data_IF_988305461725
#
_entry.id   IF_988305461725
#
_cell.length_a   1.000
_cell.length_b   1.000
_cell.length_c   1.000
_cell.angle_alpha   90.00
_cell.angle_beta   90.00
_cell.angle_gamma   90.00
#
_symmetry.space_group_name_H-M   'P 1'
#
loop_
_entity.id
_entity.type
_entity.pdbx_description
1 polymer ?
#
# COMPACT_ATOMS: atom_id res chain seq x y z
N UNK A 1 5.37 7.71 -16.53
CA UNK A 1 5.05 6.53 -16.16
C UNK A 1 5.63 5.79 -14.93
N UNK A 2 4.66 5.53 -14.11
CA UNK A 2 4.70 4.98 -12.95
C UNK A 2 4.93 3.61 -12.68
N UNK A 3 5.81 3.02 -11.75
CA UNK A 3 6.86 2.07 -11.65
C UNK A 3 6.63 1.61 -9.81
N UNK A 4 5.73 0.53 -10.37
CA UNK A 4 5.67 -0.45 -8.88
C UNK A 4 6.99 -1.40 -8.25
N UNK A 5 7.75 -1.42 -7.42
CA UNK A 5 8.90 -1.80 -7.52
C UNK A 5 8.94 -2.44 -6.02
N UNK A 6 9.36 -3.86 -6.13
CA UNK A 6 10.34 -4.05 -4.52
C UNK A 6 11.43 -2.90 -3.68
N UNK A 7 11.66 -2.05 -4.05
CA UNK A 7 12.81 -1.33 -4.20
C UNK A 7 14.27 -1.61 -4.12
N UNK A 8 14.28 -2.58 -4.78
CA UNK A 8 15.57 -3.65 -5.53
C UNK A 8 16.28 -2.10 -6.10
N UNK A 9 17.79 -2.11 -5.56
CA UNK A 9 18.49 -0.76 -5.84
C UNK A 9 18.58 -0.55 -7.22
N UNK A 10 18.72 -1.88 -8.07
CA UNK A 10 18.57 -1.41 -10.06
C UNK A 10 17.47 -1.20 -10.39
N UNK A 11 16.42 -0.90 -9.73
CA UNK A 11 15.36 -0.09 -10.55
C UNK A 11 15.78 1.43 -10.32
N UNK A 12 16.53 1.92 -9.74
CA UNK A 12 17.40 3.45 -9.80
C UNK A 12 17.37 3.99 -10.84
N UNK A 13 18.26 2.95 -11.85
CA UNK A 13 18.75 3.30 -13.10
C UNK A 13 17.59 3.66 -13.88
N UNK A 14 16.64 3.15 -13.70
CA UNK A 14 15.65 3.52 -15.12
C UNK A 14 14.95 4.86 -15.07
N UNK A 15 15.71 5.35 -16.51
CA UNK A 15 15.26 7.08 -16.64
C UNK A 15 13.49 6.98 -17.02
N UNK A 16 12.81 7.89 -16.24
CA UNK A 16 11.70 9.06 -17.30
C UNK A 16 10.66 7.88 -16.51
N UNK A 17 10.80 7.15 -15.49
CA UNK A 17 9.30 6.68 -14.33
C UNK A 17 9.78 7.36 -13.52
N UNK A 18 8.21 7.45 -12.55
CA UNK A 18 8.51 7.66 -10.98
C UNK A 18 8.25 6.28 -9.99
N UNK A 19 9.24 5.94 -9.34
CA UNK A 19 9.51 4.83 -8.89
C UNK A 19 8.68 5.15 -6.93
N UNK A 20 7.56 3.94 -7.16
CA UNK A 20 6.62 3.67 -5.86
C UNK A 20 6.91 2.17 -5.34
N UNK A 21 7.33 2.36 -4.30
CA UNK A 21 6.66 0.81 -3.84
C UNK A 21 5.73 0.42 -3.65
N UNK A 22 5.69 -1.28 -3.92
CA UNK A 22 4.74 -1.86 -4.00
C UNK A 22 3.93 -2.10 -2.37
N UNK A 23 2.80 -2.09 -2.41
CA UNK A 23 2.61 -2.00 -1.22
C UNK A 23 2.38 -3.23 -0.53
N UNK A 24 2.53 -4.26 -1.35
CA UNK A 24 2.90 -5.74 -0.56
C UNK A 24 3.94 -5.72 -0.56
N UNK A 25 4.88 -6.04 -0.57
CA UNK A 25 6.50 -5.10 -0.11
C UNK A 25 6.35 -4.73 1.14
N UNK A 26 5.80 -3.50 1.39
CA UNK A 26 5.48 -2.15 2.20
C UNK A 26 5.13 -3.37 3.46
N UNK A 27 3.68 -3.94 3.27
CA UNK A 27 3.05 -4.51 4.28
C UNK A 27 3.99 -5.69 4.63
N UNK A 28 4.95 -6.88 4.05
CA UNK A 28 5.88 -7.12 4.49
C UNK A 28 6.72 -7.03 5.24
N UNK A 29 7.46 -5.77 5.23
CA UNK A 29 8.27 -5.12 5.48
C UNK A 29 7.73 -4.88 7.15
N UNK A 30 6.53 -4.44 7.14
CA UNK A 30 5.68 -3.68 8.69
C UNK A 30 5.68 -5.11 9.51
N UNK A 31 5.14 -6.16 8.89
CA UNK A 31 4.97 -7.32 9.67
C UNK A 31 6.30 -8.19 9.85
N UNK A 32 7.00 -7.75 9.29
CA UNK A 32 8.67 -8.37 9.43
C UNK A 32 9.52 -7.58 11.00
N UNK A 33 8.66 -6.49 11.13
CA UNK A 33 8.81 -5.37 12.07
C UNK A 33 8.78 -5.78 13.44
N UNK A 34 7.32 -6.09 13.40
CA UNK A 34 6.46 -6.68 14.51
C UNK A 34 6.84 -7.45 15.49
N UNK A 35 7.14 -6.68 16.63
CA UNK A 35 7.34 -7.66 17.91
C UNK A 35 6.75 -9.11 18.11
N UNK A 36 7.47 -10.62 18.20
CA UNK A 36 6.78 -11.44 17.85
C UNK A 36 5.73 -11.81 19.41
N UNK A 37 6.18 -11.03 20.25
CA UNK A 37 5.83 -11.07 21.90
C UNK A 37 4.74 -9.43 22.09
N UNK A 38 4.18 -8.87 21.11
CA UNK A 38 3.77 -7.22 21.77
C UNK A 38 2.77 -7.76 22.79
N UNK A 39 2.62 -7.30 23.43
CA UNK A 39 1.44 -7.78 24.81
C UNK A 39 0.73 -6.04 25.30
N UNK A 40 1.57 -5.00 24.31
CA UNK A 40 0.85 -3.49 24.77
C UNK A 40 -0.04 -2.94 23.87
N UNK A 41 -1.15 -2.78 23.71
CA UNK A 41 -2.17 -2.31 23.33
C UNK A 41 -2.45 -1.24 22.65
N UNK A 42 -1.03 -0.53 22.69
CA UNK A 42 -0.86 0.93 21.84
C UNK A 42 -0.30 0.64 20.32
N UNK A 43 -0.79 0.78 19.44
CA UNK A 43 -1.01 0.61 18.27
C UNK A 43 0.21 1.25 17.61
N UNK A 44 1.83 0.23 17.83
CA UNK A 44 3.25 0.69 17.11
C UNK A 44 2.68 1.65 15.58
N UNK A 45 3.40 2.22 15.24
CA UNK A 45 3.88 2.88 13.80
C UNK A 45 3.47 1.74 12.13
N UNK A 46 4.38 0.49 12.99
CA UNK A 46 4.17 -0.50 11.77
C UNK A 46 2.68 -1.44 11.84
N UNK A 47 1.86 -1.55 13.17
CA UNK A 47 0.34 -2.00 13.14
C UNK A 47 -0.35 -0.43 12.60
N UNK A 48 -0.59 0.23 12.72
CA UNK A 48 -1.27 1.54 12.32
C UNK A 48 -1.10 1.06 10.57
N UNK A 49 -0.03 0.99 10.07
CA UNK A 49 0.44 0.79 8.94
C UNK A 49 -0.28 -0.44 8.37
N UNK A 50 -0.06 -1.36 9.21
CA UNK A 50 -0.83 -2.57 8.72
C UNK A 50 -2.55 -2.37 8.63
N UNK A 51 -2.86 -1.64 9.18
CA UNK A 51 -4.08 -1.58 9.18
C UNK A 51 -5.06 -0.27 8.46
N UNK A 52 -3.94 0.24 7.96
CA UNK A 52 -4.11 1.44 6.81
C UNK A 52 -4.03 0.35 5.31
N UNK A 53 -2.96 -0.21 5.40
CA UNK A 53 -2.68 -1.07 4.00
C UNK A 53 -4.15 -2.36 3.93
N UNK A 54 -4.48 -3.21 5.11
CA UNK A 54 -5.59 -3.96 5.16
C UNK A 54 -7.08 -3.42 4.43
N UNK A 55 -6.85 -1.97 5.08
CA UNK A 55 -8.17 -1.07 4.46
C UNK A 55 -8.12 -0.87 2.62
N UNK A 56 -7.05 -0.84 2.24
CA UNK A 56 -6.28 0.09 0.98
C UNK A 56 -6.60 -2.00 -0.20
N UNK A 57 -6.16 -2.73 0.40
CA UNK A 57 -6.53 -4.22 -0.35
C UNK A 57 -8.26 -4.85 -0.02
N UNK A 58 -8.60 -3.93 1.02
CA UNK A 58 -10.30 -4.07 1.09
C UNK A 58 -11.24 -3.56 0.01
N UNK A 59 -10.57 -1.81 -0.31
CA UNK A 59 -11.08 -1.04 -1.41
C UNK A 59 -11.00 -1.78 -2.76
N UNK A 60 -9.43 -2.29 -3.00
CA UNK A 60 -8.90 -2.77 -4.15
C UNK A 60 -10.06 -4.40 -5.00
N UNK A 61 -10.55 -5.37 -3.59
CA UNK A 61 -11.47 -6.21 -3.66
C UNK A 61 -12.84 -5.58 -3.91
N UNK A 62 -13.31 -4.84 -3.40
CA UNK A 62 -14.34 -4.25 -3.81
C UNK A 62 -14.64 -3.81 -5.20
N UNK A 63 -13.59 -3.37 -5.80
CA UNK A 63 -13.34 -2.69 -7.38
C UNK A 63 -13.10 -3.71 -8.07
N UNK A 64 -12.70 -4.98 -7.70
CA UNK A 64 -12.09 -6.17 -8.64
C UNK A 64 -13.22 -6.33 -9.62
N UNK A 65 -14.53 -6.21 -9.18
CA UNK A 65 -15.95 -6.61 -10.19
C UNK A 65 -16.64 -5.03 -11.35
N UNK A 66 -15.82 -4.27 -11.07
CA UNK A 66 -16.37 -3.01 -11.59
C UNK A 66 -15.76 -3.01 -13.32
N UNK A 67 -16.22 -2.43 -14.13
CA UNK A 67 -15.82 -2.24 -15.58
C UNK A 67 -14.16 -1.47 -15.28
N UNK A 68 -12.85 -1.57 -16.76
CA UNK A 68 -12.48 -1.01 -16.07
C UNK A 68 -12.46 0.57 -15.65
N UNK A 69 -12.99 0.86 -16.51
CA UNK A 69 -12.77 2.48 -16.68
C UNK A 69 -13.30 2.93 -15.53
N UNK A 70 -14.61 2.38 -14.83
CA UNK A 70 -15.54 2.88 -13.31
C UNK A 70 -14.09 3.11 -12.48
N UNK A 71 -13.59 1.58 -12.46
CA UNK A 71 -12.58 1.17 -11.36
C UNK A 71 -11.29 2.25 -11.69
N UNK A 72 -11.00 2.37 -12.46
CA UNK A 72 -10.22 3.50 -12.73
C UNK A 72 -10.27 4.76 -11.74
N UNK A 73 -11.48 5.27 -12.16
CA UNK A 73 -12.18 6.20 -11.58
C UNK A 73 -12.59 6.02 -10.19
N UNK A 74 -13.24 5.25 -9.83
CA UNK A 74 -13.35 5.46 -8.39
C UNK A 74 -12.39 4.65 -7.37
N UNK A 75 -10.85 3.87 -7.97
CA UNK A 75 -10.24 3.78 -7.63
C UNK A 75 -8.71 5.36 -6.97
N UNK A 76 -9.11 6.05 -8.24
CA UNK A 76 -8.17 7.63 -7.99
C UNK A 76 -8.82 8.54 -6.33
N UNK A 77 -9.90 7.99 -6.73
CA UNK A 77 -11.00 8.72 -5.81
C UNK A 77 -10.78 8.18 -4.25
N UNK A 78 -10.82 7.16 -4.37
CA UNK A 78 -11.20 6.59 -2.41
C UNK A 78 -9.51 6.30 -2.27
N UNK A 79 -8.65 5.95 -3.10
CA UNK A 79 -7.36 5.64 -2.80
C UNK A 79 -6.90 7.14 -2.17
N UNK A 80 -6.89 8.21 -3.08
CA UNK A 80 -6.59 9.61 -2.44
C UNK A 80 -7.35 10.35 -1.47
N UNK A 81 -8.74 10.14 -1.13
CA UNK A 81 -8.91 9.89 0.06
C UNK A 81 -8.37 9.04 1.11
N UNK A 82 -8.23 8.27 1.22
CA UNK A 82 -7.84 6.75 2.34
C UNK A 82 -6.26 7.46 2.35
N UNK A 83 -5.19 8.19 1.43
CA UNK A 83 -3.70 8.68 1.74
C UNK A 83 -3.80 9.41 2.88
N UNK A 84 -5.07 10.45 2.35
CA UNK A 84 -5.01 12.02 3.41
C UNK A 84 -5.66 11.45 4.99
N UNK A 85 -6.00 10.22 5.30
CA UNK A 85 -6.30 9.81 6.30
C UNK A 85 -5.16 9.52 7.17
N UNK A 86 -4.18 9.30 6.46
CA UNK A 86 -3.03 8.78 7.43
C UNK A 86 -1.69 9.39 7.56
#
# INVERSE_FOLDING_TARGET
MDMHTDAYSRYNGVKGVKGLLCYIHLYRAFVATLPKDAYDPKASKPEEAILWLNKLFKLEGELKNLSPDHKKKEHLIRKKQHLEDF
#
